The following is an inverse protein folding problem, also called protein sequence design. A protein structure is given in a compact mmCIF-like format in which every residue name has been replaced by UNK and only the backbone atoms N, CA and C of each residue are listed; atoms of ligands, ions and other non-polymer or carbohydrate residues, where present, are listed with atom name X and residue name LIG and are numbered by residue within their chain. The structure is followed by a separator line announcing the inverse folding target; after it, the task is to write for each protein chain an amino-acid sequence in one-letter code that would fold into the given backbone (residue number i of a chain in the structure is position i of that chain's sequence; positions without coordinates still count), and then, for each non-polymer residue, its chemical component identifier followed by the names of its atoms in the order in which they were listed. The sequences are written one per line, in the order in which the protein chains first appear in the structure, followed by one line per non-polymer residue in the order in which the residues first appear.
data_IF_537355638849
#
_entry.id   IF_537355638849
#
_cell.length_a   1.000
_cell.length_b   1.000
_cell.length_c   1.000
_cell.angle_alpha   90.00
_cell.angle_beta   90.00
_cell.angle_gamma   90.00
#
_symmetry.space_group_name_H-M   'P 1'
#
loop_
_entity.id
_entity.type
_entity.pdbx_description
1 polymer ?
#
# COMPACT_ATOMS: atom_id res chain seq x y z
N UNK A 1 3.62 0.63 24.95
CA UNK A 1 3.67 0.11 24.23
C UNK A 1 3.02 -0.39 22.73
N UNK A 2 4.24 0.31 21.69
CA UNK A 2 3.75 0.26 20.21
C UNK A 2 2.87 -0.69 20.38
N UNK A 3 1.75 -0.89 19.76
CA UNK A 3 1.06 -2.13 19.18
C UNK A 3 1.50 -2.85 17.50
N UNK A 4 1.92 -4.02 17.63
CA UNK A 4 2.32 -4.46 16.75
C UNK A 4 0.94 -5.26 15.89
N UNK A 5 0.78 -4.87 14.36
CA UNK A 5 0.05 -5.02 13.74
C UNK A 5 0.46 -6.07 12.90
N UNK A 6 -0.22 -7.15 12.70
CA UNK A 6 0.37 -8.12 11.19
C UNK A 6 -0.82 -8.46 10.88
N UNK A 7 -0.49 -8.67 9.52
CA UNK A 7 -1.90 -9.44 8.40
C UNK A 7 -2.06 -10.50 9.04
N UNK A 8 -3.35 -11.03 8.60
CA UNK A 8 -3.55 -12.94 8.01
C UNK A 8 -2.54 -13.50 8.40
N UNK A 9 -1.55 -13.66 7.35
CA UNK A 9 -0.52 -14.21 7.06
C UNK A 9 0.70 -14.30 8.10
N UNK A 10 0.74 -12.96 8.48
CA UNK A 10 2.03 -12.38 8.79
C UNK A 10 1.52 -13.19 10.82
N UNK A 11 0.10 -13.34 11.18
CA UNK A 11 -0.09 -14.15 12.37
C UNK A 11 -0.52 -15.70 12.31
N UNK A 12 -0.67 -15.73 10.94
CA UNK A 12 -0.70 -17.63 10.59
C UNK A 12 0.97 -18.18 10.65
N UNK A 13 2.18 -17.53 10.30
CA UNK A 13 3.18 -17.80 10.56
C UNK A 13 3.83 -17.64 11.89
N UNK A 14 3.51 -16.39 12.28
CA UNK A 14 3.54 -16.03 13.85
C UNK A 14 3.17 -16.84 15.28
N UNK A 15 2.04 -17.56 15.02
CA UNK A 15 1.34 -18.56 15.87
C UNK A 15 2.10 -20.11 15.39
N UNK A 16 2.40 -20.27 14.04
CA UNK A 16 2.99 -22.14 13.90
C UNK A 16 4.30 -21.43 14.51
N UNK A 17 4.84 -20.78 14.49
CA UNK A 17 6.56 -20.59 14.87
C UNK A 17 6.81 -20.84 16.57
N UNK A 18 5.63 -19.81 16.97
CA UNK A 18 5.23 -19.53 18.62
C UNK A 18 5.21 -21.05 18.92
N UNK A 19 3.83 -22.02 18.69
CA UNK A 19 4.02 -23.59 18.74
C UNK A 19 5.01 -24.30 18.66
N UNK A 20 6.18 -24.16 17.78
CA UNK A 20 7.38 -24.49 17.21
C UNK A 20 7.91 -24.61 18.29
N UNK A 21 8.21 -23.34 18.84
CA UNK A 21 9.36 -23.03 20.08
C UNK A 21 8.72 -23.00 21.24
N UNK A 22 7.68 -23.29 21.64
CA UNK A 22 6.77 -23.98 23.14
C UNK A 22 7.10 -25.35 22.83
N UNK A 23 7.21 -26.27 22.13
CA UNK A 23 7.75 -27.68 22.05
C UNK A 23 6.02 -28.45 21.43
N UNK A 24 5.22 -27.32 21.24
CA UNK A 24 3.78 -27.78 21.04
C UNK A 24 3.73 -28.50 19.58
N UNK A 25 4.29 -28.29 18.69
CA UNK A 25 4.99 -28.57 16.78
C UNK A 25 6.08 -28.87 16.50
N UNK A 26 6.28 -30.03 16.09
CA UNK A 26 7.56 -30.18 15.20
C UNK A 26 7.86 -29.44 13.71
N UNK A 27 8.88 -29.24 13.95
CA UNK A 27 9.42 -28.33 12.31
C UNK A 27 9.24 -28.69 11.81
N UNK A 28 8.81 -30.14 10.71
CA UNK A 28 8.35 -31.15 10.12
C UNK A 28 7.28 -30.79 9.99
N UNK A 29 5.98 -30.51 10.85
CA UNK A 29 4.76 -30.34 10.60
C UNK A 29 4.55 -28.83 9.89
N UNK A 30 5.67 -27.60 10.81
CA UNK A 30 5.06 -26.35 10.76
C UNK A 30 5.79 -25.91 8.72
N UNK A 31 6.66 -27.17 8.38
CA UNK A 31 6.90 -27.11 6.79
C UNK A 31 5.59 -27.10 6.16
N UNK A 32 5.07 -28.44 6.16
CA UNK A 32 3.83 -28.28 5.62
C UNK A 32 3.24 -27.45 5.59
N UNK A 33 2.30 -27.14 6.17
CA UNK A 33 1.37 -26.13 7.38
C UNK A 33 1.69 -24.45 6.56
N UNK A 34 3.29 -24.58 6.67
CA UNK A 34 3.46 -22.95 6.12
C UNK A 34 3.85 -22.97 4.74
N UNK A 35 3.77 -23.97 4.14
CA UNK A 35 4.66 -24.38 2.37
C UNK A 35 5.91 -24.04 2.28
N UNK A 36 7.22 -24.37 3.69
CA UNK A 36 8.21 -23.54 3.99
C UNK A 36 9.48 -24.76 3.55
N UNK A 37 10.18 -24.21 3.29
CA UNK A 37 11.80 -25.17 3.88
C UNK A 37 12.05 -25.11 5.32
N UNK A 38 12.65 -26.16 5.96
CA UNK A 38 12.61 -26.30 7.19
C UNK A 38 14.15 -25.55 7.43
N UNK A 39 15.34 -24.58 6.15
CA UNK A 39 15.59 -23.53 6.77
C UNK A 39 15.05 -22.09 6.62
N UNK A 40 13.90 -22.13 6.24
CA UNK A 40 12.76 -20.64 6.37
C UNK A 40 12.08 -20.98 7.50
N UNK A 41 11.83 -22.22 8.50
CA UNK A 41 11.71 -22.31 9.91
C UNK A 41 12.92 -22.29 10.95
N UNK A 42 13.18 -22.61 10.61
CA UNK A 42 14.54 -22.37 11.62
C UNK A 42 14.97 -20.92 11.45
N UNK A 43 15.31 -20.16 10.41
CA UNK A 43 15.26 -18.64 9.98
C UNK A 43 14.44 -17.91 11.09
N UNK A 44 13.09 -18.11 11.25
CA UNK A 44 11.79 -17.85 11.79
C UNK A 44 11.90 -18.11 13.38
N UNK A 45 12.40 -18.79 13.81
CA UNK A 45 12.23 -19.63 14.86
C UNK A 45 13.63 -18.69 15.57
N UNK A 46 15.11 -18.82 14.84
CA UNK A 46 15.68 -17.13 15.38
C UNK A 46 15.17 -16.04 15.38
N UNK A 47 14.18 -15.47 14.51
CA UNK A 47 14.07 -14.06 14.55
C UNK A 47 13.11 -13.98 15.63
N UNK A 48 11.91 -15.31 15.95
CA UNK A 48 11.39 -14.97 16.81
C UNK A 48 12.04 -14.69 18.42
N UNK A 49 13.35 -15.60 18.56
CA UNK A 49 13.95 -15.67 19.74
C UNK A 49 14.17 -14.01 19.72
N UNK A 50 14.99 -13.36 19.30
CA UNK A 50 15.74 -12.31 18.67
C UNK A 50 14.67 -11.20 19.55
N UNK A 51 13.35 -11.14 18.48
CA UNK A 51 12.57 -10.30 18.21
C UNK A 51 11.17 -10.24 18.75
N UNK A 52 10.99 -11.37 19.01
CA UNK A 52 9.55 -11.91 19.31
C UNK A 52 8.54 -11.84 18.19
N UNK A 53 7.10 -11.18 18.51
CA UNK A 53 5.95 -10.88 17.71
C UNK A 53 6.42 -9.78 16.36
N UNK A 54 7.23 -9.27 16.81
CA UNK A 54 7.88 -8.00 15.96
C UNK A 54 8.82 -8.26 14.44
N UNK A 55 9.51 -9.42 14.62
CA UNK A 55 9.75 -10.24 13.41
C UNK A 55 8.99 -10.86 12.17
N UNK A 56 7.63 -10.94 12.91
CA UNK A 56 6.88 -11.89 11.38
C UNK A 56 6.34 -10.27 10.70
N UNK A 57 6.74 -8.92 11.52
CA UNK A 57 5.85 -8.12 10.78
C UNK A 57 6.46 -7.30 9.24
N UNK A 58 5.83 -7.23 8.29
CA UNK A 58 7.23 -7.00 7.01
C UNK A 58 7.89 -5.88 7.30
N UNK A 59 9.11 -5.85 6.71
CA UNK A 59 9.97 -4.57 7.41
C UNK A 59 9.53 -3.40 6.38
N UNK A 60 9.17 -3.35 4.98
CA UNK A 60 9.05 -2.69 4.31
C UNK A 60 7.44 -1.67 4.66
N UNK A 61 6.92 -2.31 5.99
CA UNK A 61 5.05 -2.00 6.23
C UNK A 61 5.78 -0.39 6.77
N UNK A 62 5.08 0.31 5.76
CA UNK A 62 4.58 1.76 6.21
C UNK A 62 5.81 2.68 6.11
N UNK A 63 6.68 1.85 5.02
CA UNK A 63 7.92 2.56 4.41
C UNK A 63 7.39 3.41 3.07
N UNK A 64 7.49 4.68 2.88
CA UNK A 64 7.64 4.76 1.17
C UNK A 64 8.97 4.99 0.83
N UNK A 65 8.39 4.51 -0.78
CA UNK A 65 10.21 4.61 -1.78
C UNK A 65 10.91 5.79 -1.80
N UNK A 66 11.92 5.96 -1.69
CA UNK A 66 12.77 7.33 -2.03
C UNK A 66 12.41 8.38 -2.96
N UNK A 67 12.18 8.12 -3.90
CA UNK A 67 11.16 8.54 -5.16
C UNK A 67 9.73 8.55 -4.85
N UNK A 68 9.20 8.24 -3.88
CA UNK A 68 7.76 8.32 -4.14
C UNK A 68 7.78 9.83 -3.52
N UNK A 69 6.51 10.29 -4.30
CA UNK A 69 5.84 11.54 -4.24
C UNK A 69 5.95 12.07 -2.74
N UNK A 70 6.35 13.66 -2.27
CA UNK A 70 5.99 13.55 -1.08
C UNK A 70 4.34 13.79 -1.23
N UNK A 71 3.66 13.46 0.82
CA UNK A 71 2.08 13.40 1.04
C UNK A 71 1.64 14.55 0.60
N UNK A 72 2.54 15.28 1.15
CA UNK A 72 1.90 17.22 0.92
C UNK A 72 2.00 17.63 -0.73
N UNK A 73 2.90 16.96 -1.51
CA UNK A 73 2.73 17.70 -2.71
C UNK A 73 1.10 16.99 -3.44
N UNK A 74 0.68 15.35 -2.72
CA UNK A 74 -0.30 14.82 -3.24
C UNK A 74 -1.94 15.76 -2.82
N UNK A 75 -1.64 15.60 -1.56
CA UNK A 75 -2.45 16.51 -0.98
C UNK A 75 -2.76 18.22 -1.62
N UNK A 76 -1.75 18.68 -1.68
CA UNK A 76 -1.61 19.87 -2.82
C UNK A 76 -2.55 20.00 -3.95
N UNK A 77 -2.25 18.86 -4.74
CA UNK A 77 -2.65 18.55 -6.47
C UNK A 77 -4.09 18.62 -6.55
N UNK A 78 -4.27 17.74 -5.08
CA UNK A 78 -5.90 17.13 -5.01
C UNK A 78 -6.77 18.35 -4.79
N UNK A 79 -6.13 19.40 -3.56
CA UNK A 79 -7.15 20.35 -3.19
C UNK A 79 -6.99 21.40 -4.61
N UNK A 80 -5.74 22.13 -5.10
CA UNK A 80 -5.80 22.41 -6.13
C UNK A 80 -6.82 21.90 -7.61
N UNK A 81 -6.72 21.04 -7.77
CA UNK A 81 -7.91 20.08 -8.48
C UNK A 81 -9.70 20.32 -8.15
N UNK A 82 -9.41 20.62 -6.60
CA UNK A 82 -10.95 20.74 -6.24
C UNK A 82 -11.16 22.44 -6.50
N UNK A 83 -10.77 22.99 -6.03
CA UNK A 83 -10.41 24.54 -6.39
C UNK A 83 -11.35 24.61 -7.66
N UNK A 84 -11.35 24.21 -8.35
CA UNK A 84 -12.34 24.39 -9.96
C UNK A 84 -13.21 24.09 -9.74
N UNK A 85 -14.18 25.18 -9.33
CA UNK A 85 -15.63 25.16 -9.16
C UNK A 85 -16.59 24.95 -10.39
N UNK A 86 -15.97 26.09 -11.31
CA UNK A 86 -16.95 26.28 -12.06
C UNK A 86 -16.84 25.16 -13.62
N UNK A 87 -15.37 24.85 -14.10
CA UNK A 87 -14.77 24.37 -14.77
C UNK A 87 -13.78 23.38 -14.96
N UNK A 88 -14.04 21.97 -14.45
CA UNK A 88 -13.08 21.31 -14.41
C UNK A 88 -12.13 20.85 -15.50
N UNK A 89 -10.22 21.30 -15.06
CA UNK A 89 -9.31 21.12 -16.25
C UNK A 89 -9.59 19.59 -16.77
N UNK A 90 -9.17 19.09 -17.98
CA UNK A 90 -8.88 17.87 -17.91
C UNK A 90 -7.50 17.77 -17.62
N UNK A 91 -7.01 15.95 -17.52
CA UNK A 91 -6.00 15.93 -16.50
C UNK A 91 -4.90 16.46 -17.59
N UNK A 92 -4.86 16.59 -18.93
CA UNK A 92 -3.46 16.80 -19.95
C UNK A 92 -3.57 18.57 -19.35
N UNK A 93 -4.28 19.31 -19.63
CA UNK A 93 -4.33 21.08 -18.98
C UNK A 93 -4.02 21.31 -17.71
N UNK A 94 -4.64 20.10 -17.05
CA UNK A 94 -4.11 20.31 -15.56
C UNK A 94 -3.05 20.13 -15.00
N UNK A 95 -2.23 19.24 -15.66
CA UNK A 95 -0.59 18.74 -15.96
C UNK A 95 0.24 20.51 -16.79
N UNK A 96 -0.25 20.95 -17.52
CA UNK A 96 0.17 22.22 -17.81
C UNK A 96 0.20 23.37 -16.78
N UNK A 97 -1.21 23.22 -16.27
CA UNK A 97 -1.24 24.27 -15.30
C UNK A 97 -0.47 24.29 -14.01
N UNK A 98 -0.07 22.64 -13.53
CA UNK A 98 0.54 22.66 -12.25
C UNK A 98 2.01 22.85 -12.68
N UNK A 99 2.58 22.58 -14.27
CA UNK A 99 4.04 22.61 -14.51
C UNK A 99 4.20 24.41 -15.08
N UNK A 100 3.27 25.23 -15.25
CA UNK A 100 3.82 26.43 -15.67
C UNK A 100 3.53 26.95 -14.44
N UNK A 101 2.00 27.27 -13.41
CA UNK A 101 1.92 27.96 -12.20
C UNK A 101 2.34 27.49 -11.04
N UNK A 102 2.43 26.38 -10.58
CA UNK A 102 3.36 25.50 -9.89
C UNK A 102 4.74 25.32 -9.63
N UNK A 103 5.48 24.77 -10.67
CA UNK A 103 6.37 24.58 -11.19
C UNK A 103 6.61 22.44 -10.96
N UNK A 104 5.15 22.18 -10.92
CA UNK A 104 5.79 20.32 -10.60
C UNK A 104 5.47 19.97 -11.59
N UNK A 105 6.73 19.36 -12.22
CA UNK A 105 6.98 18.67 -13.42
C UNK A 105 6.38 17.12 -13.14
N UNK A 106 4.97 16.86 -13.09
CA UNK A 106 4.61 15.54 -13.42
C UNK A 106 4.13 14.90 -14.73
N UNK A 107 3.54 13.61 -14.93
CA UNK A 107 2.90 13.60 -16.33
C UNK A 107 1.80 13.37 -15.82
N UNK A 108 1.21 12.94 -16.92
CA UNK A 108 -0.48 13.01 -17.00
C UNK A 108 -0.71 12.06 -15.89
N UNK A 109 -0.37 10.77 -16.42
CA UNK A 109 -0.30 9.33 -15.97
C UNK A 109 -0.13 9.23 -14.15
N UNK A 110 0.48 9.92 -13.89
CA UNK A 110 0.64 10.46 -12.29
C UNK A 110 -0.31 11.33 -12.04
N UNK A 111 -0.64 12.37 -12.02
CA UNK A 111 -1.55 13.06 -12.31
C UNK A 111 -3.04 12.56 -11.76
N UNK A 112 -2.98 11.94 -13.03
CA UNK A 112 -4.40 11.06 -12.95
C UNK A 112 -4.42 9.85 -12.19
N UNK A 113 -3.25 9.61 -11.94
CA UNK A 113 -3.11 8.29 -10.68
C UNK A 113 -3.51 8.75 -9.02
N UNK A 114 -2.93 9.89 -9.08
CA UNK A 114 -3.28 10.74 -7.61
C UNK A 114 -5.24 11.20 -7.86
N UNK A 115 -5.65 11.39 -8.81
CA UNK A 115 -6.94 12.01 -8.88
C UNK A 115 -7.53 11.18 -8.53
N UNK A 116 -7.28 9.83 -8.83
CA UNK A 116 -8.39 8.93 -9.55
C UNK A 116 -8.10 8.03 -8.02
N UNK A 117 -6.84 7.78 -6.78
CA UNK A 117 -7.02 7.69 -6.15
C UNK A 117 -7.60 8.40 -4.79
N UNK A 118 -7.80 9.42 -4.85
CA UNK A 118 -8.50 10.30 -4.28
C UNK A 118 -10.47 10.49 -4.93
N UNK A 119 -10.37 9.86 -5.59
CA UNK A 119 -10.93 9.05 -6.25
C UNK A 119 -12.60 9.91 -7.05
N UNK A 120 -11.65 11.27 -8.00
CA UNK A 120 -12.20 12.42 -8.48
C UNK A 120 -11.89 11.85 -9.81
N UNK A 121 -12.78 12.02 -10.90
CA UNK A 121 -12.93 11.24 -12.10
C UNK A 121 -12.58 12.92 -13.27
N UNK A 122 -11.46 12.82 -13.78
CA UNK A 122 -11.83 13.74 -15.11
C UNK A 122 -12.60 13.75 -15.84
N UNK A 123 -13.36 14.86 -16.45
CA UNK A 123 -14.08 15.32 -17.11
C UNK A 123 -14.28 14.30 -18.50
N UNK A 124 -13.42 13.95 -19.35
CA UNK A 124 -13.11 13.18 -21.26
C UNK A 124 -13.00 11.84 -20.46
N UNK A 125 -12.88 11.19 -19.31
CA UNK A 125 -12.08 9.82 -18.61
C UNK A 125 -13.20 9.26 -19.35
N UNK A 126 -12.69 7.84 -19.80
CA UNK A 126 -13.79 6.72 -21.06
C UNK A 126 -14.57 6.05 -19.88
N UNK A 127 -15.38 5.80 -20.50
CA UNK A 127 -16.95 4.67 -19.34
C UNK A 127 -16.10 3.92 -18.90
N UNK A 128 -15.17 2.67 -19.59
CA UNK A 128 -14.83 1.56 -18.92
C UNK A 128 -14.04 2.04 -17.59
N UNK A 129 -13.14 2.92 -18.22
CA UNK A 129 -12.61 3.69 -16.59
C UNK A 129 -13.03 4.10 -15.84
N UNK A 130 -14.35 4.76 -15.54
CA UNK A 130 -15.00 5.37 -14.80
C UNK A 130 -15.65 3.85 -14.01
N UNK A 131 -16.43 2.86 -14.87
CA UNK A 131 -16.84 2.17 -14.33
C UNK A 131 -16.51 0.81 -13.62
N UNK A 132 -15.15 1.00 -14.03
CA UNK A 132 -14.00 0.22 -13.41
C UNK A 132 -13.47 0.78 -11.85
N UNK A 133 -13.38 2.17 -11.94
CA UNK A 133 -13.56 3.09 -10.25
C UNK A 133 -14.30 2.61 -9.19
N UNK A 134 -15.72 2.83 -10.35
CA UNK A 134 -16.76 2.82 -9.32
C UNK A 134 -16.87 1.50 -8.40
N UNK A 135 -16.19 0.18 -9.08
CA UNK A 135 -16.36 -1.22 -8.73
C UNK A 135 -15.59 -1.03 -7.58
N UNK A 136 -14.10 -0.20 -7.85
CA UNK A 136 -12.95 -0.39 -6.52
C UNK A 136 -13.60 0.40 -5.58
N UNK A 137 -14.27 1.17 -5.86
CA UNK A 137 -14.82 2.25 -4.71
C UNK A 137 -15.99 1.39 -3.36
N UNK A 138 -16.74 0.34 -4.36
CA UNK A 138 -18.00 -0.45 -3.72
C UNK A 138 -17.22 -1.60 -3.08
N UNK A 139 -15.94 -1.74 -3.19
CA UNK A 139 -15.42 -3.28 -2.58
C UNK A 139 -14.23 -2.97 -1.26
N UNK A 140 -13.78 -1.53 -1.33
CA UNK A 140 -13.51 -0.63 -0.10
C UNK A 140 -14.36 -0.05 0.70
N UNK A 141 -15.41 -0.35 0.80
CA UNK A 141 -16.66 -0.01 1.83
C UNK A 141 -16.93 -1.19 2.06
#
# INVERSE_FOLDING_TARGET
MKRIELTVNEIKKYNVIKAVHHGKKTKQRACVELTLSLRQINRLLHNYVQLGKSAFSHKNKKRSPKHSLPESTKTFIVELYQSFTNLKPNVVHFTEILKQEHGINLTDTTVRTILYNHGMISPKTHRKTVKRLKQQKKVAQ
#
